data_IF_205412654153
#
_entry.id   IF_205412654153
#
_cell.length_a   1.000
_cell.length_b   1.000
_cell.length_c   1.000
_cell.angle_alpha   90.00
_cell.angle_beta   90.00
_cell.angle_gamma   90.00
#
_symmetry.space_group_name_H-M   'P 1'
#
loop_
_entity.id
_entity.type
_entity.pdbx_description
1 polymer ?
#
# COMPACT_ATOMS: atom_id res chain seq x y z
N UNK A 1 11.05 -13.96 -11.74
CA UNK A 1 9.92 -14.91 -10.76
C UNK A 1 8.52 -14.05 -10.83
N UNK A 2 9.11 -13.17 -9.87
CA UNK A 2 7.43 -12.09 -9.36
C UNK A 2 6.90 -11.01 -10.51
N UNK A 3 7.98 -10.65 -11.23
CA UNK A 3 7.61 -9.73 -12.76
C UNK A 3 6.82 -10.92 -13.38
N UNK A 4 7.71 -11.66 -13.78
CA UNK A 4 6.75 -13.00 -14.86
C UNK A 4 5.64 -12.77 -14.52
N UNK A 5 5.28 -13.27 -13.16
CA UNK A 5 3.74 -13.51 -12.37
C UNK A 5 3.06 -12.12 -12.86
N UNK A 6 3.45 -10.88 -12.63
CA UNK A 6 2.73 -10.01 -12.73
C UNK A 6 2.40 -9.40 -13.84
N UNK A 7 3.17 -9.98 -14.75
CA UNK A 7 2.73 -9.54 -15.87
C UNK A 7 2.05 -11.05 -17.24
N UNK A 8 2.12 -12.36 -16.23
CA UNK A 8 1.25 -13.35 -17.19
C UNK A 8 0.13 -12.71 -16.33
N UNK A 9 -0.84 -12.50 -15.37
CA UNK A 9 -1.76 -12.03 -14.71
C UNK A 9 -2.51 -10.71 -15.09
N UNK A 10 -1.56 -9.83 -15.74
CA UNK A 10 -2.03 -8.70 -16.36
C UNK A 10 -2.28 -7.41 -14.86
N UNK A 11 -1.36 -7.78 -13.96
CA UNK A 11 -1.01 -6.91 -12.70
C UNK A 11 -0.74 -5.70 -13.17
N UNK A 12 -1.39 -5.21 -12.60
CA UNK A 12 -0.68 -3.10 -11.92
C UNK A 12 -0.67 -3.04 -10.83
N UNK A 13 0.80 -2.35 -10.37
CA UNK A 13 0.99 -1.85 -9.28
C UNK A 13 0.19 -0.45 -9.56
N UNK A 14 -0.63 -0.25 -7.94
CA UNK A 14 -1.20 1.19 -8.17
C UNK A 14 -0.16 2.26 -7.47
N UNK A 15 -0.01 3.63 -7.58
CA UNK A 15 0.57 3.71 -7.26
C UNK A 15 0.42 4.53 -5.59
N UNK A 16 1.48 4.77 -4.80
CA UNK A 16 1.57 5.02 -3.64
C UNK A 16 2.48 6.03 -3.11
N UNK A 17 1.73 6.88 -2.70
CA UNK A 17 1.58 7.98 -1.56
C UNK A 17 2.47 7.77 -0.49
N UNK A 18 2.93 9.44 -0.52
CA UNK A 18 3.68 9.06 1.13
C UNK A 18 4.83 8.66 1.04
N UNK A 19 5.76 8.26 0.15
CA UNK A 19 7.25 7.86 0.11
C UNK A 19 7.20 6.72 -0.94
N UNK A 20 8.76 6.31 -1.12
CA UNK A 20 9.25 5.48 -1.87
C UNK A 20 9.39 3.96 -1.56
N UNK A 21 9.81 3.91 -0.25
CA UNK A 21 10.36 2.91 0.63
C UNK A 21 10.01 2.49 1.53
N UNK A 22 9.44 1.06 1.77
CA UNK A 22 8.87 0.44 2.45
C UNK A 22 9.43 -0.05 3.73
N UNK A 23 10.48 -0.47 3.61
CA UNK A 23 11.11 -1.35 4.58
C UNK A 23 13.12 -0.41 4.78
N UNK A 24 13.11 -0.49 6.21
CA UNK A 24 14.60 -0.01 6.39
C UNK A 24 15.22 -0.93 7.06
N UNK A 25 16.86 -1.15 7.26
CA UNK A 25 17.25 -1.66 7.89
C UNK A 25 17.30 -1.65 9.16
N UNK A 26 17.51 -0.37 9.83
CA UNK A 26 17.27 0.31 10.68
C UNK A 26 18.46 0.55 11.38
N UNK A 27 19.57 0.85 10.29
CA UNK A 27 21.27 1.54 10.88
C UNK A 27 21.26 3.01 10.60
N UNK A 28 22.30 3.40 11.24
CA UNK A 28 22.67 4.68 11.50
C UNK A 28 22.95 5.34 9.92
N UNK A 29 22.98 4.62 9.13
CA UNK A 29 23.01 4.74 7.69
C UNK A 29 22.17 4.01 6.67
N UNK A 30 20.77 4.13 7.02
CA UNK A 30 19.83 2.89 6.35
C UNK A 30 20.47 2.65 5.27
N UNK A 31 19.87 1.98 4.60
CA UNK A 31 19.41 1.12 3.62
C UNK A 31 17.66 0.89 3.63
N UNK A 32 17.31 1.39 2.33
CA UNK A 32 15.96 1.57 2.83
C UNK A 32 15.47 0.89 0.89
N UNK A 33 14.33 0.00 1.26
CA UNK A 33 14.11 -0.61 -0.18
C UNK A 33 12.42 -0.46 -0.01
N UNK A 34 11.90 -0.86 -1.66
CA UNK A 34 10.46 -1.04 -1.56
C UNK A 34 10.36 -2.59 -1.88
N UNK A 35 9.17 -3.09 -0.98
CA UNK A 35 9.60 -4.48 -1.01
C UNK A 35 7.91 -4.80 -0.84
N UNK A 36 7.39 -3.65 -0.10
CA UNK A 36 5.51 -4.12 0.11
C UNK A 36 5.05 -3.48 -1.39
N UNK A 37 4.16 -3.99 -2.17
CA UNK A 37 3.40 -3.60 -3.52
C UNK A 37 2.12 -3.91 -3.69
N UNK A 38 1.24 -2.85 -3.89
CA UNK A 38 -0.16 -3.50 -3.67
C UNK A 38 -0.35 -3.55 -5.41
N UNK A 39 -0.91 -4.77 -6.17
CA UNK A 39 -1.06 -4.94 -7.57
C UNK A 39 -2.61 -5.12 -7.71
N UNK A 40 -3.12 -4.67 -8.57
CA UNK A 40 -4.63 -5.04 -8.70
C UNK A 40 -4.59 -5.25 -10.35
N UNK A 41 -5.86 -6.29 -10.98
CA UNK A 41 -5.68 -6.57 -12.40
C UNK A 41 -6.64 -5.54 -13.07
N UNK A 42 -6.99 -5.15 -14.25
CA UNK A 42 -7.76 -4.44 -14.65
C UNK A 42 -9.03 -4.42 -14.28
N UNK A 43 -10.21 -5.82 -14.20
CA UNK A 43 -11.16 -5.93 -13.34
C UNK A 43 -11.30 -4.76 -12.53
N UNK A 44 -10.39 -5.07 -11.48
CA UNK A 44 -10.32 -3.69 -10.05
C UNK A 44 -10.16 -2.31 -10.70
N UNK A 45 -9.37 -1.95 -11.31
CA UNK A 45 -9.18 -0.49 -12.17
C UNK A 45 -10.25 -0.25 -12.80
N UNK A 46 -11.37 -1.10 -12.91
CA UNK A 46 -12.23 -0.51 -13.63
C UNK A 46 -13.47 -0.43 -12.73
N UNK A 47 -13.61 -1.53 -11.81
CA UNK A 47 -14.83 -1.10 -10.54
C UNK A 47 -14.21 -0.15 -9.99
N UNK A 48 -12.98 0.10 -9.27
CA UNK A 48 -12.18 0.63 -8.46
C UNK A 48 -11.67 2.11 -9.11
N UNK A 49 -12.20 2.83 -9.76
CA UNK A 49 -10.43 3.81 -10.63
C UNK A 49 -10.29 4.79 -9.80
N UNK A 50 -10.42 4.88 -8.61
CA UNK A 50 -10.35 5.71 -7.63
C UNK A 50 -9.45 5.61 -6.67
N UNK A 51 -9.10 4.05 -6.68
CA UNK A 51 -8.34 3.43 -5.59
C UNK A 51 -7.00 4.14 -5.19
N UNK A 52 -6.69 3.74 -4.27
CA UNK A 52 -5.17 4.81 -3.88
C UNK A 52 -4.18 4.07 -2.42
N UNK A 53 -3.21 4.50 -2.47
CA UNK A 53 -2.29 3.72 -1.72
C UNK A 53 -1.70 4.69 -0.83
N UNK A 54 -1.70 4.40 0.12
CA UNK A 54 -0.80 5.65 0.85
C UNK A 54 -0.01 5.27 2.30
N UNK A 55 1.22 5.42 2.56
CA UNK A 55 2.43 4.94 3.02
C UNK A 55 2.02 5.66 4.12
N UNK A 56 1.97 4.81 5.87
CA UNK A 56 1.97 5.49 6.61
C UNK A 56 3.39 5.75 7.83
N UNK A 57 3.97 6.69 8.42
CA UNK A 57 4.92 6.38 9.49
C UNK A 57 5.02 5.44 10.16
N UNK A 58 6.08 4.68 10.24
CA UNK A 58 6.01 2.93 11.36
C UNK A 58 6.55 3.65 12.59
N UNK A 59 6.24 2.85 13.67
CA UNK A 59 6.60 3.05 14.81
C UNK A 59 7.89 1.87 15.12
N UNK A 60 7.64 0.96 15.66
CA UNK A 60 8.73 -0.31 15.69
C UNK A 60 8.71 -1.53 14.65
N UNK A 61 8.05 -1.68 13.75
CA UNK A 61 8.71 -2.60 13.06
C UNK A 61 9.91 -1.80 11.95
N UNK A 62 10.48 -2.67 10.98
CA UNK A 62 11.51 -2.40 10.26
C UNK A 62 10.25 -2.39 8.42
N UNK A 63 9.06 -2.54 8.80
CA UNK A 63 8.44 -2.10 7.53
C UNK A 63 7.44 -0.98 8.22
N UNK A 64 7.15 -0.40 7.00
CA UNK A 64 5.56 1.20 6.80
C UNK A 64 4.69 0.14 6.56
N UNK A 65 3.39 0.78 7.50
CA UNK A 65 1.98 0.33 7.29
C UNK A 65 1.87 0.72 5.99
N UNK A 66 0.95 0.31 5.08
CA UNK A 66 0.41 0.91 3.82
C UNK A 66 -1.30 0.58 3.87
N UNK A 67 -1.87 1.95 3.67
CA UNK A 67 -3.28 1.93 4.01
C UNK A 67 -3.76 1.78 2.31
N UNK A 68 -4.72 0.78 2.13
CA UNK A 68 -5.39 0.92 0.81
C UNK A 68 -6.85 1.60 1.05
N UNK A 69 -7.30 2.37 0.05
CA UNK A 69 -8.50 2.65 -0.19
C UNK A 69 -8.96 2.81 -1.33
N UNK A 70 -10.14 1.81 -1.63
CA UNK A 70 -10.68 1.86 -2.95
C UNK A 70 -11.55 2.42 -3.16
N UNK A 71 -11.97 3.92 -2.25
CA UNK A 71 -12.86 4.96 -2.87
C UNK A 71 -14.27 4.21 -3.29
N UNK A 72 -14.95 3.31 -2.79
CA UNK A 72 -16.22 2.89 -2.67
C UNK A 72 -16.90 4.36 -2.30
N UNK A 73 -17.74 5.23 -3.27
CA UNK A 73 -18.59 6.07 -2.81
C UNK A 73 -19.82 5.63 -2.40
N UNK A 74 -19.34 5.13 -1.32
CA UNK A 74 -20.40 5.24 0.17
C UNK A 74 -20.65 6.07 0.33
N UNK A 75 -21.90 6.86 -0.07
CA UNK A 75 -22.49 7.69 0.96
C UNK A 75 -22.90 7.67 2.51
N UNK A 76 -22.01 8.12 2.99
CA UNK A 76 -22.25 8.04 4.35
C UNK A 76 -21.74 6.65 4.93
N UNK A 77 -20.44 6.77 6.36
CA UNK A 77 -20.89 7.00 7.58
C UNK A 77 -18.84 6.58 7.70
N UNK A 78 -18.29 7.38 8.71
CA UNK A 78 -16.91 7.57 8.70
C UNK A 78 -17.32 6.64 10.37
N UNK A 79 -16.31 5.33 10.21
CA UNK A 79 -16.11 4.82 11.61
C UNK A 79 -14.84 5.20 11.49
N UNK A 80 -14.30 5.90 12.45
CA UNK A 80 -13.08 5.86 13.34
C UNK A 80 -12.64 4.83 13.36
N UNK A 81 -11.91 4.24 13.00
CA UNK A 81 -10.88 3.15 13.61
C UNK A 81 -9.98 2.85 14.64
N UNK A 82 -10.35 3.29 16.11
CA UNK A 82 -9.25 3.51 16.68
C UNK A 82 -8.98 2.00 17.23
N UNK A 83 -7.55 1.95 17.24
CA UNK A 83 -6.21 0.67 17.58
C UNK A 83 -6.33 1.42 19.40
N UNK A 84 -6.58 0.28 20.42
CA UNK A 84 -6.88 0.51 21.74
C UNK A 84 -5.13 0.12 21.64
N UNK A 85 -5.08 0.70 23.00
CA UNK A 85 -3.09 0.40 23.04
C UNK A 85 -3.28 -0.54 24.42
N UNK A 86 -2.30 -1.41 24.29
CA UNK A 86 -2.58 -2.49 25.46
C UNK A 86 -2.01 -1.73 26.88
#
# INVERSE_FOLDING_TARGET
MLNQIINSCNLREIYMSGGKYTWSNNQVNPTMEKLDRMLINSKWELEFPLSSVRKIPRYMSDHNPLIFDSEHVTLNKTKQLRFETA
#
